data_IF_329808073989
#
_entry.id   IF_329808073989
#
_cell.length_a   1.000
_cell.length_b   1.000
_cell.length_c   1.000
_cell.angle_alpha   90.00
_cell.angle_beta   90.00
_cell.angle_gamma   90.00
#
_symmetry.space_group_name_H-M   'P 1'
#
loop_
_entity.id
_entity.type
_entity.pdbx_description
1 polymer ?
#
# COMPACT_ATOMS: atom_id res chain seq x y z
N UNK A 1 -9.56 -29.55 31.16
CA UNK A 1 -10.27 -30.88 31.30
C UNK A 1 -11.33 -29.56 30.49
N UNK A 2 -12.17 -30.00 29.30
CA UNK A 2 -13.48 -29.39 28.88
C UNK A 2 -14.75 -29.80 29.95
N UNK A 3 -15.54 -28.68 29.90
CA UNK A 3 -16.32 -29.21 31.05
C UNK A 3 -17.39 -29.54 30.03
N UNK A 4 -17.97 -30.58 30.10
CA UNK A 4 -19.32 -31.12 29.55
C UNK A 4 -20.40 -30.29 28.96
N UNK A 5 -20.63 -30.13 27.97
CA UNK A 5 -21.99 -29.11 27.54
C UNK A 5 -23.04 -29.43 28.43
N UNK A 6 -24.17 -28.51 28.58
CA UNK A 6 -25.61 -29.15 29.45
C UNK A 6 -26.40 -29.53 27.90
N UNK A 7 -26.68 -30.82 28.36
CA UNK A 7 -27.71 -31.61 27.15
C UNK A 7 -29.44 -30.83 26.97
N UNK A 8 -29.46 -29.75 27.73
CA UNK A 8 -30.33 -28.81 27.91
C UNK A 8 -30.64 -27.77 27.52
N UNK A 9 -29.09 -26.97 27.04
CA UNK A 9 -29.31 -25.36 26.53
C UNK A 9 -29.64 -25.07 25.36
N UNK A 10 -29.75 -24.57 25.22
CA UNK A 10 -30.82 -23.61 23.75
C UNK A 10 -29.57 -24.05 22.76
N UNK A 11 -29.64 -24.52 21.25
CA UNK A 11 -28.96 -24.35 20.50
C UNK A 11 -27.91 -23.14 20.40
N UNK A 12 -28.23 -21.77 20.78
CA UNK A 12 -27.73 -20.61 20.54
C UNK A 12 -26.37 -20.59 21.73
N UNK A 13 -26.88 -21.24 22.81
CA UNK A 13 -25.89 -21.15 23.98
C UNK A 13 -24.89 -22.05 23.83
N UNK A 14 -25.16 -23.59 23.04
CA UNK A 14 -24.56 -24.21 23.10
C UNK A 14 -23.21 -23.73 21.89
N UNK A 15 -23.42 -22.71 20.92
CA UNK A 15 -22.82 -22.17 19.92
C UNK A 15 -21.67 -21.16 20.85
N UNK A 16 -22.61 -20.49 21.77
CA UNK A 16 -21.61 -19.20 22.68
C UNK A 16 -20.92 -20.25 23.42
N UNK A 17 -20.87 -21.26 23.91
CA UNK A 17 -19.60 -22.43 24.75
C UNK A 17 -19.04 -22.91 24.25
N UNK A 18 -19.40 -23.39 22.80
CA UNK A 18 -18.63 -24.10 21.73
C UNK A 18 -17.74 -23.01 20.91
N UNK A 19 -17.00 -21.93 21.48
CA UNK A 19 -16.40 -20.83 20.41
C UNK A 19 -15.64 -20.74 19.41
N UNK A 20 -14.85 -22.29 19.52
CA UNK A 20 -14.53 -22.76 18.05
C UNK A 20 -15.25 -21.95 16.87
N UNK A 21 -16.91 -22.77 17.16
CA UNK A 21 -18.06 -22.55 16.10
C UNK A 21 -18.11 -21.18 15.75
N UNK A 22 -18.31 -20.30 16.35
CA UNK A 22 -18.15 -18.74 16.83
C UNK A 22 -17.29 -17.97 15.97
N UNK A 23 -16.17 -18.75 16.03
CA UNK A 23 -14.70 -18.07 14.88
C UNK A 23 -14.82 -18.73 14.00
N UNK A 24 -15.30 -19.85 13.86
CA UNK A 24 -15.72 -20.60 12.22
C UNK A 24 -16.61 -19.54 11.38
N UNK A 25 -17.88 -19.47 12.45
CA UNK A 25 -18.61 -18.68 11.67
C UNK A 25 -18.15 -17.56 11.10
N UNK A 26 -17.49 -16.41 11.91
CA UNK A 26 -16.61 -15.53 11.95
C UNK A 26 -15.69 -15.08 10.91
N UNK A 27 -15.17 -16.65 10.71
CA UNK A 27 -13.77 -16.51 9.64
C UNK A 27 -14.84 -17.13 7.86
N UNK A 28 -16.25 -17.57 8.40
CA UNK A 28 -16.58 -17.65 6.71
C UNK A 28 -17.68 -16.58 6.70
N UNK A 29 -17.93 -15.70 7.53
CA UNK A 29 -18.80 -14.67 7.21
C UNK A 29 -17.58 -13.58 6.33
N UNK A 30 -16.67 -13.48 7.27
CA UNK A 30 -15.20 -12.49 6.58
C UNK A 30 -14.62 -12.83 5.11
N UNK A 31 -14.57 -14.18 5.13
CA UNK A 31 -14.48 -14.81 3.51
C UNK A 31 -15.31 -14.28 2.66
N UNK A 32 -16.53 -14.65 2.91
CA UNK A 32 -17.92 -13.87 2.13
C UNK A 32 -17.73 -12.31 1.75
N UNK A 33 -17.35 -11.44 3.03
CA UNK A 33 -17.51 -10.58 2.58
C UNK A 33 -16.53 -9.90 1.97
N UNK A 34 -15.44 -10.71 2.19
CA UNK A 34 -13.90 -10.61 0.99
C UNK A 34 -14.53 -10.74 -0.16
N UNK A 35 -14.62 -12.05 -0.52
CA UNK A 35 -15.10 -12.53 -1.94
C UNK A 35 -16.39 -11.32 -2.51
N UNK A 36 -17.40 -10.78 -1.47
CA UNK A 36 -18.43 -9.84 -2.41
C UNK A 36 -17.57 -8.73 -2.63
N UNK A 37 -16.58 -7.75 -1.56
CA UNK A 37 -15.76 -6.95 -2.13
C UNK A 37 -14.96 -6.79 -3.44
N UNK A 38 -13.90 -8.56 -3.45
CA UNK A 38 -13.36 -8.94 -4.50
C UNK A 38 -13.97 -8.96 -5.98
N UNK A 39 -15.42 -9.44 -5.86
CA UNK A 39 -16.03 -9.74 -6.88
C UNK A 39 -16.92 -8.21 -7.46
N UNK A 40 -17.02 -7.16 -6.31
CA UNK A 40 -17.82 -6.13 -6.60
C UNK A 40 -16.67 -5.18 -7.27
N UNK A 41 -15.73 -5.04 -6.62
CA UNK A 41 -14.66 -4.00 -7.06
C UNK A 41 -13.23 -4.44 -7.77
N UNK A 42 -13.34 -5.97 -8.14
CA UNK A 42 -11.86 -6.03 -8.70
C UNK A 42 -12.56 -7.33 -9.94
N UNK A 43 -13.21 -7.72 -9.93
CA UNK A 43 -14.01 -8.43 -10.47
C UNK A 43 -13.89 -9.76 -10.57
N UNK A 44 -13.03 -10.06 -9.73
CA UNK A 44 -12.38 -11.46 -9.09
C UNK A 44 -13.24 -12.27 -8.77
N UNK A 45 -13.21 -13.42 -9.12
CA UNK A 45 -13.62 -14.80 -8.80
C UNK A 45 -12.68 -14.97 -7.77
N UNK A 46 -12.93 -15.87 -6.49
CA UNK A 46 -12.06 -16.02 -5.41
C UNK A 46 -12.71 -17.94 -5.16
N UNK A 47 -11.59 -18.65 -5.57
CA UNK A 47 -11.84 -19.81 -5.49
C UNK A 47 -10.78 -20.73 -4.32
N UNK A 48 -11.66 -21.05 -3.72
CA UNK A 48 -11.65 -21.68 -1.93
C UNK A 48 -9.58 -22.01 -2.03
N UNK A 49 -9.40 -21.01 -1.12
CA UNK A 49 -8.12 -20.89 -0.88
C UNK A 49 -6.76 -19.34 -1.11
N UNK A 50 -6.97 -18.54 -0.20
CA UNK A 50 -6.38 -18.03 0.31
C UNK A 50 -5.87 -16.86 -0.76
N UNK A 51 -7.76 -16.70 -0.91
CA UNK A 51 -8.01 -15.28 -2.35
C UNK A 51 -7.33 -13.62 -2.55
N UNK A 52 -6.88 -13.52 -1.40
CA UNK A 52 -7.07 -11.75 -1.24
C UNK A 52 -5.61 -11.31 -0.75
N UNK A 53 -5.11 -12.13 0.56
CA UNK A 53 -3.81 -11.91 1.01
C UNK A 53 -2.80 -11.85 0.24
N UNK A 54 -2.85 -12.90 -0.71
CA UNK A 54 -2.08 -13.57 -1.22
C UNK A 54 -1.25 -12.31 -2.81
N UNK A 55 -2.60 -11.80 -2.94
CA UNK A 55 -2.25 -10.55 -3.93
C UNK A 55 -1.25 -9.53 -3.43
N UNK A 56 -1.20 -9.39 -1.74
CA UNK A 56 -0.29 -8.44 -1.21
C UNK A 56 1.03 -8.84 -1.43
N UNK A 57 1.43 -10.30 -1.29
CA UNK A 57 2.69 -10.92 -1.37
C UNK A 57 2.78 -11.04 -3.17
N UNK A 58 2.32 -11.17 -3.56
CA UNK A 58 2.59 -11.14 -4.98
C UNK A 58 2.95 -9.75 -5.57
N UNK A 59 2.38 -8.62 -5.37
CA UNK A 59 2.85 -7.05 -5.18
C UNK A 59 4.08 -6.89 -5.11
N UNK A 60 4.36 -7.31 -3.95
CA UNK A 60 5.64 -7.30 -3.17
C UNK A 60 7.12 -7.88 -4.00
N UNK A 61 6.40 -9.50 -4.48
CA UNK A 61 7.43 -10.23 -5.24
C UNK A 61 7.63 -9.35 -6.70
N UNK A 62 6.58 -8.57 -7.38
CA UNK A 62 6.37 -7.91 -8.27
C UNK A 62 7.25 -6.51 -8.04
N UNK A 63 6.71 -5.76 -6.92
CA UNK A 63 7.89 -4.61 -7.27
C UNK A 63 9.37 -4.97 -6.49
N UNK A 64 10.12 -5.83 -5.90
CA UNK A 64 11.18 -5.96 -5.88
C UNK A 64 11.44 -7.02 -7.25
N UNK A 65 11.00 -7.65 -8.17
CA UNK A 65 11.26 -7.97 -9.38
C UNK A 65 11.70 -6.65 -10.41
N UNK A 66 10.93 -5.90 -10.20
CA UNK A 66 11.07 -4.78 -10.84
C UNK A 66 12.26 -3.19 -10.26
N UNK A 67 12.45 -3.75 -9.21
CA UNK A 67 13.69 -2.71 -8.63
C UNK A 67 12.78 -1.58 -7.39
N UNK A 68 11.95 -1.69 -7.41
CA UNK A 68 10.95 -0.85 -6.62
C UNK A 68 10.42 -1.39 -5.05
N UNK A 69 10.85 -2.00 -4.82
CA UNK A 69 10.39 -2.38 -3.11
C UNK A 69 10.06 -1.66 -2.20
N UNK A 70 10.96 -0.54 -2.51
CA UNK A 70 10.87 0.68 -1.60
C UNK A 70 9.16 1.39 -1.97
N UNK A 71 8.64 1.13 -2.53
CA UNK A 71 7.51 1.68 -3.16
C UNK A 71 6.23 0.99 -2.83
N UNK A 72 6.19 0.10 -2.41
CA UNK A 72 5.08 -1.39 -1.76
C UNK A 72 5.61 -1.54 -0.40
N UNK A 73 4.93 -1.60 0.56
CA UNK A 73 5.02 -2.05 1.34
C UNK A 73 4.86 -3.92 1.58
N UNK A 74 5.97 -4.15 1.95
CA UNK A 74 6.53 -5.51 1.67
C UNK A 74 6.01 -6.52 2.59
N UNK A 75 5.35 -7.22 1.83
CA UNK A 75 4.47 -8.56 2.20
C UNK A 75 5.16 -10.25 2.45
N UNK A 76 4.96 -10.36 3.17
CA UNK A 76 5.42 -12.11 3.46
C UNK A 76 4.38 -13.11 3.91
N UNK A 77 4.56 -14.43 3.63
CA UNK A 77 4.00 -15.03 4.38
C UNK A 77 4.38 -15.89 5.70
N UNK A 78 3.81 -15.49 6.87
CA UNK A 78 4.63 -15.77 8.23
C UNK A 78 3.52 -17.05 8.72
N UNK A 79 4.60 -18.02 9.48
CA UNK A 79 3.94 -18.59 10.34
C UNK A 79 3.71 -18.11 11.78
N UNK A 80 3.17 -17.59 12.89
CA UNK A 80 2.86 -16.65 13.77
C UNK A 80 2.13 -17.97 14.72
N UNK A 81 2.93 -17.97 15.61
CA UNK A 81 2.47 -18.85 17.75
C UNK A 81 1.99 -18.07 18.31
N UNK A 82 0.94 -17.99 18.82
CA UNK A 82 0.09 -16.94 19.89
C UNK A 82 -0.36 -17.91 20.10
N UNK A 83 -0.03 -17.82 21.72
CA UNK A 83 -1.18 -18.18 22.64
C UNK A 83 -1.43 -20.13 22.63
N UNK A 84 -0.03 -20.47 22.15
CA UNK A 84 -0.69 -22.37 21.57
C UNK A 84 -0.67 -22.17 20.10
N UNK A 85 -1.18 -21.63 19.70
CA UNK A 85 -2.24 -21.70 17.88
C UNK A 85 -1.01 -20.85 16.96
N UNK A 86 -1.07 -21.93 16.23
CA UNK A 86 -0.35 -21.38 14.91
C UNK A 86 -0.83 -20.86 13.93
N UNK A 87 -1.00 -19.58 13.60
CA UNK A 87 -1.79 -19.25 12.43
C UNK A 87 -1.01 -18.69 10.96
N UNK A 88 -0.92 -18.95 10.31
CA UNK A 88 -0.26 -18.87 9.10
C UNK A 88 -1.46 -17.88 7.75
N UNK A 89 -0.53 -16.69 7.84
CA UNK A 89 -1.15 -15.74 6.90
C UNK A 89 0.02 -14.19 6.62
N UNK A 90 -0.55 -13.45 5.45
CA UNK A 90 -0.03 -12.87 5.07
C UNK A 90 0.37 -11.80 6.22
N UNK A 91 1.78 -11.18 5.96
CA UNK A 91 1.89 -10.47 6.99
C UNK A 91 2.33 -9.10 6.42
N UNK A 92 2.44 -7.69 6.48
CA UNK A 92 3.13 -6.34 5.98
C UNK A 92 3.72 -5.74 6.49
N UNK A 93 4.76 -5.62 6.21
CA UNK A 93 5.79 -4.27 6.85
C UNK A 93 5.35 -3.42 7.31
N UNK A 94 5.49 -2.34 8.25
CA UNK A 94 5.37 -1.14 8.25
C UNK A 94 5.92 -0.40 7.54
N UNK A 95 4.61 0.41 6.87
CA UNK A 95 4.78 1.34 5.86
C UNK A 95 5.64 2.56 6.15
N UNK A 96 6.60 3.24 5.65
CA UNK A 96 7.16 4.52 5.81
C UNK A 96 6.29 5.37 5.35
N UNK A 97 6.99 6.14 6.09
CA UNK A 97 6.02 7.94 6.13
C UNK A 97 4.63 7.77 7.58
N UNK A 98 3.62 8.61 6.81
CA UNK A 98 2.86 9.13 7.91
C UNK A 98 1.17 8.55 7.04
N UNK A 99 0.48 8.26 7.54
CA UNK A 99 -0.94 7.60 7.39
C UNK A 99 -2.11 8.67 7.73
N UNK A 100 -2.49 9.01 6.05
CA UNK A 100 -3.70 10.33 6.10
C UNK A 100 -4.77 9.35 7.23
N UNK A 101 -4.94 7.82 6.65
CA UNK A 101 -6.18 7.91 7.80
C UNK A 101 -6.17 7.54 9.16
N UNK A 102 -4.57 8.20 9.44
CA UNK A 102 -4.65 8.30 11.23
C UNK A 102 -5.36 9.08 12.11
N UNK A 103 -5.66 8.66 13.16
CA UNK A 103 -6.87 9.28 14.38
C UNK A 103 -5.83 10.14 15.46
N UNK A 104 -4.56 10.31 14.83
CA UNK A 104 -3.77 10.79 15.61
C UNK A 104 -3.59 12.30 15.28
N UNK A 105 -3.78 13.14 16.38
CA UNK A 105 -4.29 14.90 16.24
C UNK A 105 -2.98 15.40 16.07
N UNK A 106 -1.42 15.07 15.99
CA UNK A 106 -0.69 15.22 15.77
C UNK A 106 0.09 14.78 14.80
N UNK A 107 -0.32 13.98 14.30
CA UNK A 107 0.03 13.40 13.00
C UNK A 107 -1.46 14.44 11.80
N UNK A 108 -2.35 14.57 12.70
CA UNK A 108 -3.39 15.56 11.27
C UNK A 108 -2.66 16.95 11.06
N UNK A 109 -2.23 17.34 12.02
CA UNK A 109 -1.72 18.78 12.23
C UNK A 109 -0.56 18.76 11.47
N UNK A 110 0.38 17.40 11.01
CA UNK A 110 1.23 17.36 9.79
C UNK A 110 1.15 17.57 8.83
N UNK A 111 -0.44 17.30 8.33
CA UNK A 111 -1.16 16.77 7.14
C UNK A 111 -1.96 18.83 6.50
N UNK A 112 -1.94 19.44 8.16
CA UNK A 112 -2.52 20.89 8.08
C UNK A 112 -1.27 21.86 7.47
N UNK A 113 -0.21 21.45 7.58
CA UNK A 113 0.98 22.16 7.14
C UNK A 113 1.55 21.58 5.68
N UNK A 114 1.19 20.67 5.40
CA UNK A 114 1.74 20.68 3.93
C UNK A 114 0.88 21.44 2.85
N UNK A 115 1.97 22.24 1.91
CA UNK A 115 1.48 22.96 1.27
C UNK A 115 2.02 22.82 -0.49
N UNK A 116 3.01 22.08 -0.41
CA UNK A 116 4.29 21.77 -1.56
C UNK A 116 3.58 19.96 -2.02
N UNK A 117 2.92 20.00 -3.06
CA UNK A 117 3.11 18.79 -4.08
C UNK A 117 4.13 18.80 -4.76
N UNK A 118 4.28 19.36 -5.63
CA UNK A 118 5.27 19.80 -6.86
C UNK A 118 7.30 19.37 -6.02
N UNK A 119 7.02 17.88 -5.86
CA UNK A 119 8.47 17.47 -5.60
C UNK A 119 8.98 16.82 -6.18
N UNK A 120 10.34 16.45 -6.55
CA UNK A 120 11.13 15.50 -7.35
C UNK A 120 10.79 14.00 -6.97
N UNK A 121 10.57 13.81 -5.76
CA UNK A 121 10.52 12.40 -4.96
C UNK A 121 8.43 12.16 -5.24
N UNK A 122 7.76 13.12 -4.87
CA UNK A 122 6.55 12.29 -5.37
C UNK A 122 6.10 12.47 -6.89
N UNK A 123 6.79 13.31 -7.79
CA UNK A 123 6.39 12.92 -9.12
C UNK A 123 7.01 11.50 -9.52
N UNK A 124 8.63 11.06 -8.73
CA UNK A 124 8.74 10.10 -9.37
C UNK A 124 7.58 8.83 -8.16
N UNK A 125 7.35 8.76 -7.09
CA UNK A 125 6.94 7.90 -6.63
C UNK A 125 5.31 7.67 -7.09
N UNK A 126 4.43 8.92 -7.36
CA UNK A 126 3.59 8.55 -7.97
C UNK A 126 3.47 7.85 -9.40
N UNK A 127 4.04 8.39 -10.34
CA UNK A 127 4.50 7.51 -11.50
C UNK A 127 5.12 6.50 -11.21
N UNK A 128 5.70 6.04 -10.57
CA UNK A 128 6.33 4.83 -10.24
C UNK A 128 4.90 3.59 -10.12
N UNK A 129 4.38 4.28 -9.21
CA UNK A 129 2.80 3.44 -8.69
C UNK A 129 1.90 3.57 -9.71
N UNK A 130 2.11 4.51 -10.70
CA UNK A 130 1.10 4.63 -11.70
C UNK A 130 1.30 3.67 -12.94
N UNK A 131 2.56 3.53 -13.01
CA UNK A 131 2.61 1.81 -13.92
C UNK A 131 2.99 1.08 -12.88
N UNK A 132 3.05 0.75 -11.42
CA UNK A 132 2.89 -0.64 -11.14
C UNK A 132 1.53 -1.34 -10.97
N UNK A 133 0.89 -0.14 -10.33
CA UNK A 133 -0.62 -0.31 -10.10
C UNK A 133 -1.25 -0.75 -11.33
N UNK A 134 -0.68 -0.66 -12.73
CA UNK A 134 -1.86 -0.73 -14.04
C UNK A 134 -0.91 -2.22 -14.54
N UNK A 135 0.26 -2.17 -14.45
CA UNK A 135 0.86 -3.69 -14.60
C UNK A 135 0.16 -5.17 -13.80
N UNK A 136 0.01 -4.34 -12.58
CA UNK A 136 -0.73 -5.98 -11.40
C UNK A 136 -2.02 -5.06 -11.39
N UNK A 137 -3.25 -4.45 -11.82
CA UNK A 137 -4.06 -4.37 -12.07
C UNK A 137 -5.01 -4.02 -10.67
N UNK A 138 -4.35 -3.34 -9.82
CA UNK A 138 -4.80 -3.07 -8.45
C UNK A 138 -5.37 -1.55 -9.04
N UNK A 139 -6.96 -1.89 -8.28
CA UNK A 139 -8.20 -1.37 -8.48
C UNK A 139 -8.81 -0.14 -7.35
N UNK A 140 -7.81 -0.76 -6.31
CA UNK A 140 -8.04 0.87 -4.79
C UNK A 140 -6.84 0.77 -4.34
N UNK A 141 -6.11 1.54 -5.25
CA UNK A 141 -4.98 2.54 -4.62
C UNK A 141 -5.46 3.92 -4.53
N UNK A 142 -6.66 4.37 -3.42
CA UNK A 142 -6.61 5.44 -2.88
C UNK A 142 -5.85 6.41 -2.32
N UNK A 143 -6.29 7.26 -1.57
CA UNK A 143 -4.94 8.18 -0.81
C UNK A 143 -5.29 8.08 0.54
N UNK A 144 -6.36 6.65 1.39
CA UNK A 144 -6.00 5.87 2.41
C UNK A 144 -4.74 4.88 2.36
N UNK A 145 -4.53 4.46 0.97
CA UNK A 145 -4.05 3.33 0.94
C UNK A 145 -2.44 3.49 -0.20
N UNK A 146 -1.88 4.81 0.75
CA UNK A 146 -0.88 5.21 0.58
C UNK A 146 -0.31 5.85 1.78
N UNK A 147 1.12 5.86 2.01
CA UNK A 147 1.80 6.28 3.32
C UNK A 147 2.46 7.48 2.16
N UNK A 148 2.60 8.76 3.39
CA UNK A 148 3.07 10.06 2.78
C UNK A 148 4.30 10.07 3.85
N UNK A 149 5.25 10.31 2.78
CA UNK A 149 6.56 11.34 3.37
C UNK A 149 6.59 12.20 3.20
N UNK A 150 6.83 13.23 4.80
CA UNK A 150 6.78 14.25 4.93
C UNK A 150 7.95 14.82 5.45
N UNK A 151 8.12 15.90 4.61
CA UNK A 151 9.63 17.04 4.66
C UNK A 151 9.54 17.05 6.15
N UNK A 152 10.71 17.90 6.81
CA UNK A 152 10.48 18.43 7.72
C UNK A 152 9.97 19.83 7.91
N UNK A 153 9.07 20.55 8.40
CA UNK A 153 8.67 22.21 8.08
C UNK A 153 9.71 23.04 8.21
N UNK A 154 9.45 23.73 6.88
CA UNK A 154 10.22 24.81 6.44
C UNK A 154 10.16 25.88 7.57
N UNK A 155 11.15 27.52 7.01
CA UNK A 155 11.07 28.14 7.93
C UNK A 155 9.39 28.84 8.36
N UNK A 156 8.60 28.55 7.46
CA UNK A 156 7.32 29.18 7.70
C UNK A 156 6.44 28.02 8.29
N UNK A 157 6.91 26.91 9.05
CA UNK A 157 5.94 25.90 9.47
C UNK A 157 5.42 24.85 8.40
N UNK A 158 5.84 24.86 7.26
CA UNK A 158 4.91 24.20 5.82
C UNK A 158 5.82 23.00 5.70
N UNK A 159 4.88 22.31 5.31
CA UNK A 159 5.38 20.98 4.55
C UNK A 159 5.48 20.54 3.21
N UNK A 160 6.13 20.13 3.31
CA UNK A 160 6.60 19.10 1.73
C UNK A 160 5.87 17.37 1.84
N UNK A 161 5.34 17.18 0.97
CA UNK A 161 5.40 15.53 0.61
C UNK A 161 6.67 15.05 -0.66
N UNK A 162 7.20 14.40 0.15
CA UNK A 162 8.39 13.82 -0.66
C UNK A 162 8.68 12.72 -1.33
N UNK A 163 7.72 11.55 -0.77
CA UNK A 163 7.58 10.57 -1.48
C UNK A 163 6.00 9.79 -0.91
N UNK A 164 5.30 8.74 -1.37
CA UNK A 164 5.14 7.64 -1.07
C UNK A 164 5.48 6.44 -1.23
N UNK A 165 4.71 5.50 -0.35
CA UNK A 165 4.63 3.90 -0.12
C UNK A 165 2.93 3.53 -0.51
N UNK A 166 2.94 3.04 -1.14
CA UNK A 166 1.60 2.26 -1.58
C UNK A 166 1.19 0.73 -0.51
N UNK A 167 0.24 0.46 -0.09
CA UNK A 167 -0.17 -0.54 0.99
C UNK A 167 -1.35 -1.15 0.30
N UNK A 168 -1.59 -2.76 0.90
CA UNK A 168 -3.18 -2.84 0.61
C UNK A 168 -3.92 -3.05 -1.04
N UNK A 169 -2.59 -4.18 -1.77
CA UNK A 169 -2.40 -4.76 -2.83
C UNK A 169 -3.74 -6.40 -3.08
N UNK A 170 -4.66 -6.18 -1.79
CA UNK A 170 -5.49 -7.32 -2.14
C UNK A 170 -6.27 -7.34 -3.54
N UNK A 171 -6.72 -6.23 -3.52
CA UNK A 171 -7.62 -6.09 -4.86
C UNK A 171 -6.99 -5.78 -6.18
N UNK A 172 -5.59 -6.41 -6.24
CA UNK A 172 -4.44 -6.44 -7.50
C UNK A 172 -5.24 -7.91 -8.17
N UNK A 173 -4.68 -8.06 -9.51
CA UNK A 173 -4.33 -8.85 -10.42
C UNK A 173 -5.99 -9.81 -11.46
N UNK A 174 -6.15 -8.55 -11.23
CA UNK A 174 -7.84 -8.82 -11.98
C UNK A 174 -7.66 -9.61 -12.94
N UNK A 175 -8.92 -9.99 -13.58
CA UNK A 175 -9.25 -11.07 -14.69
C UNK A 175 -9.24 -10.00 -15.99
N UNK A 176 -9.18 -8.75 -16.37
CA UNK A 176 -9.39 -7.52 -17.28
C UNK A 176 -8.32 -7.11 -17.18
N UNK A 177 -7.67 -6.90 -18.44
CA UNK A 177 -6.67 -6.12 -18.98
C UNK A 177 -7.07 -4.79 -19.05
N UNK A 178 -8.07 -4.30 -18.93
CA UNK A 178 -8.33 -3.18 -18.76
C UNK A 178 -9.32 -2.77 -17.58
N UNK A 179 -9.30 -2.70 -16.65
CA UNK A 179 -10.21 -2.50 -15.36
C UNK A 179 -10.49 -1.43 -14.99
N UNK A 180 -11.91 -0.98 -14.97
CA UNK A 180 -12.37 0.49 -14.46
C UNK A 180 -12.44 0.80 -13.35
N UNK A 181 -11.26 1.12 -12.66
CA UNK A 181 -10.87 1.17 -10.94
C UNK A 181 -12.26 2.27 -10.52
N UNK A 182 -12.81 1.73 -9.53
CA UNK A 182 -14.42 2.35 -9.08
C UNK A 182 -14.41 3.55 -9.14
N UNK A 183 -13.61 4.12 -8.69
CA UNK A 183 -13.45 5.19 -8.45
C UNK A 183 -13.03 6.35 -9.01
N UNK A 184 -12.69 6.25 -10.51
CA UNK A 184 -12.27 6.72 -11.32
C UNK A 184 -10.48 7.40 -11.48
N UNK A 185 -10.20 6.19 -12.66
CA UNK A 185 -8.74 6.70 -13.91
C UNK A 185 -7.94 7.04 -13.60
N UNK A 186 -7.19 5.29 -13.64
CA UNK A 186 -5.68 6.00 -14.88
C UNK A 186 -5.94 4.69 -15.46
N UNK A 187 -6.49 5.23 -16.88
CA UNK A 187 -5.88 4.45 -18.07
C UNK A 187 -4.45 4.42 -18.09
N UNK A 188 -3.55 3.34 -18.42
CA UNK A 188 -2.53 3.40 -19.03
C UNK A 188 -1.94 4.23 -19.84
N UNK A 189 -2.61 4.82 -20.93
CA UNK A 189 -2.51 5.75 -21.72
C UNK A 189 -2.91 7.02 -21.11
N UNK A 190 -3.02 7.38 -19.46
CA UNK A 190 -2.29 8.54 -19.14
C UNK A 190 -1.13 8.77 -18.59
N UNK A 191 -0.72 6.87 -18.29
CA UNK A 191 0.48 7.70 -18.00
C UNK A 191 1.65 8.22 -18.69
N UNK A 192 2.53 9.34 -18.12
CA UNK A 192 2.92 10.00 -18.46
C UNK A 192 4.92 9.69 -18.52
N UNK A 193 5.41 9.44 -16.96
CA UNK A 193 6.72 9.92 -17.07
C UNK A 193 7.04 8.28 -16.56
N UNK A 194 8.16 8.00 -16.46
CA UNK A 194 8.11 6.86 -16.14
C UNK A 194 10.24 7.00 -15.67
N UNK A 195 10.67 6.52 -14.93
CA UNK A 195 11.88 6.14 -14.08
C UNK A 195 13.05 4.97 -15.25
N UNK A 196 13.93 6.00 -15.11
CA UNK A 196 15.00 4.86 -16.39
C UNK A 196 15.17 3.26 -16.04
N UNK A 197 15.55 3.36 -14.82
CA UNK A 197 15.26 1.28 -14.27
C UNK A 197 14.22 1.16 -14.55
N UNK A 198 13.18 1.47 -14.12
CA UNK A 198 11.66 0.57 -14.03
C UNK A 198 11.70 0.62 -15.15
N UNK A 199 11.22 1.50 -16.62
CA UNK A 199 11.56 0.96 -18.11
C UNK A 199 12.03 0.42 -18.52
N UNK A 200 13.65 0.07 -18.18
CA UNK A 200 14.31 -0.87 -18.59
C UNK A 200 13.78 -2.28 -17.90
N UNK A 201 13.34 -2.91 -16.68
CA UNK A 201 13.00 -3.47 -16.03
C UNK A 201 11.59 -4.12 -16.93
N UNK A 202 10.97 -2.79 -17.42
CA UNK A 202 9.49 -3.48 -17.09
C UNK A 202 9.72 -3.72 -19.10
N UNK A 203 10.50 -3.55 -19.82
CA UNK A 203 10.84 -4.16 -21.00
C UNK A 203 11.54 -5.25 -21.08
N UNK A 204 12.15 -5.42 -19.78
CA UNK A 204 13.17 -6.70 -19.93
C UNK A 204 11.38 -8.06 -19.25
N UNK A 205 10.39 -7.57 -19.04
CA UNK A 205 9.82 -8.47 -18.52
C UNK A 205 9.13 -9.83 -19.55
N UNK A 206 8.75 -10.82 -19.08
CA UNK A 206 8.53 -12.04 -20.01
C UNK A 206 7.48 -12.97 -19.40
N UNK A 207 7.55 -13.61 -19.78
CA UNK A 207 6.14 -15.07 -19.87
C UNK A 207 7.01 -15.67 -18.47
N UNK A 208 8.17 -16.24 -18.48
CA UNK A 208 8.90 -17.19 -17.51
C UNK A 208 9.02 -16.33 -16.25
N UNK A 209 9.07 -14.72 -16.66
CA UNK A 209 9.60 -13.93 -15.09
C UNK A 209 8.32 -14.17 -14.14
N UNK A 210 7.50 -13.63 -15.25
CA UNK A 210 5.92 -13.92 -14.41
C UNK A 210 5.39 -14.74 -13.61
N UNK A 211 5.94 -15.85 -14.23
CA UNK A 211 5.41 -17.16 -13.61
C UNK A 211 6.85 -17.53 -12.54
N UNK A 212 7.48 -17.15 -12.49
CA UNK A 212 8.57 -17.74 -11.58
C UNK A 212 8.37 -16.65 -10.21
N UNK A 213 7.81 -15.33 -10.87
CA UNK A 213 7.37 -14.39 -9.52
C UNK A 213 6.32 -14.70 -8.87
N UNK A 214 5.11 -15.32 -9.46
CA UNK A 214 3.82 -15.05 -9.26
C UNK A 214 2.84 -16.32 -9.28
N UNK A 215 3.63 -17.42 -10.36
CA UNK A 215 2.80 -18.26 -10.53
C UNK A 215 2.32 -18.96 -9.63
N UNK A 216 2.82 -19.36 -8.18
CA UNK A 216 2.25 -19.81 -6.74
C UNK A 216 1.10 -19.03 -6.21
N UNK A 217 0.85 -17.71 -6.56
CA UNK A 217 0.12 -16.92 -5.88
C UNK A 217 -1.24 -16.58 -6.47
N UNK A 218 -0.89 -16.72 -7.76
CA UNK A 218 -2.41 -16.39 -9.13
C UNK A 218 -2.43 -17.31 -10.12
N UNK A 219 -3.85 -17.73 -10.43
CA UNK A 219 -4.06 -18.37 -11.73
C UNK A 219 -3.55 -17.69 -12.91
N UNK A 220 -3.23 -19.05 -13.58
CA UNK A 220 -2.38 -18.87 -15.14
C UNK A 220 -3.27 -17.55 -16.07
N UNK A 221 -4.58 -17.71 -16.03
CA UNK A 221 -5.49 -16.73 -16.78
C UNK A 221 -5.20 -15.31 -16.14
N UNK A 222 -4.77 -15.08 -14.96
CA UNK A 222 -4.16 -13.68 -14.39
C UNK A 222 -3.39 -13.23 -14.72
N UNK A 223 -2.17 -14.38 -15.00
CA UNK A 223 -0.89 -14.52 -15.42
C UNK A 223 -0.94 -13.85 -17.13
N UNK A 224 -1.69 -14.36 -17.81
CA UNK A 224 -2.34 -13.79 -19.26
C UNK A 224 -2.59 -12.80 -19.48
N UNK A 225 -3.70 -12.44 -18.65
CA UNK A 225 -4.23 -10.54 -18.17
C UNK A 225 -2.76 -9.76 -17.83
N UNK A 226 -1.67 -10.18 -17.14
CA UNK A 226 -0.68 -9.62 -16.59
C UNK A 226 0.06 -9.32 -18.11
N UNK A 227 0.61 -10.28 -18.75
CA UNK A 227 1.11 -10.08 -19.77
C UNK A 227 0.50 -9.35 -20.72
N UNK A 228 -0.59 -9.38 -21.11
CA UNK A 228 -1.15 -7.93 -22.05
C UNK A 228 -0.93 -6.67 -21.30
N UNK A 229 -0.99 -6.46 -19.93
CA UNK A 229 -0.86 -5.45 -19.29
C UNK A 229 0.47 -5.00 -19.44
N UNK A 230 1.06 -5.94 -19.53
CA UNK A 230 3.01 -5.71 -19.68
C UNK A 230 3.29 -5.67 -21.49
N UNK A 231 2.37 -6.03 -22.46
CA UNK A 231 2.92 -5.68 -23.48
C UNK A 231 2.17 -4.10 -23.95
N UNK A 232 1.24 -3.92 -23.35
CA UNK A 232 0.46 -2.52 -23.82
C UNK A 232 1.45 -1.60 -22.64
N UNK A 233 2.01 -1.64 -22.10
CA UNK A 233 2.80 -0.71 -21.26
C UNK A 233 4.30 -0.80 -21.73
N UNK A 234 4.85 -1.66 -22.13
CA UNK A 234 6.14 -2.24 -23.36
C UNK A 234 6.11 -0.90 -24.36
N UNK A 235 4.56 -1.10 -25.31
CA UNK A 235 4.56 -0.21 -26.41
C UNK A 235 4.38 1.34 -25.94
N UNK A 236 3.42 1.72 -25.27
CA UNK A 236 3.29 3.01 -24.59
C UNK A 236 4.89 3.75 -23.98
N UNK A 237 5.53 2.94 -23.31
CA UNK A 237 6.77 3.22 -22.69
C UNK A 237 7.38 4.12 -24.09
N UNK A 238 7.74 3.15 -25.40
CA UNK A 238 8.00 3.56 -26.73
C UNK A 238 7.84 4.84 -27.09
N UNK A 239 6.35 4.78 -27.05
CA UNK A 239 5.72 5.58 -27.86
C UNK A 239 4.95 6.67 -27.82
N UNK A 240 4.87 6.86 -26.34
CA UNK A 240 3.90 8.12 -25.06
C UNK A 240 4.95 8.48 -24.16
N UNK A 241 5.56 7.46 -23.80
CA UNK A 241 6.14 8.32 -22.13
C UNK A 241 7.22 8.93 -22.33
N UNK A 242 7.62 9.18 -21.14
CA UNK A 242 8.81 10.01 -20.94
C UNK A 242 9.52 9.13 -19.80
N UNK A 243 10.74 8.71 -20.34
CA UNK A 243 11.37 8.62 -19.48
C UNK A 243 12.49 9.34 -18.72
N UNK A 244 12.61 9.37 -17.32
CA UNK A 244 13.46 10.22 -16.95
C UNK A 244 14.28 9.57 -15.86
N UNK A 245 15.90 10.11 -16.05
CA UNK A 245 16.55 9.78 -15.54
C UNK A 245 16.68 10.56 -13.76
N UNK A 246 17.60 9.09 -12.95
CA UNK A 246 17.34 9.13 -11.67
C UNK A 246 17.26 10.48 -10.66
N UNK A 247 17.98 11.17 -11.54
CA UNK A 247 18.45 12.70 -11.02
C UNK A 247 17.20 13.82 -11.36
N UNK A 248 16.86 13.68 -12.64
CA UNK A 248 15.80 14.55 -13.18
C UNK A 248 14.53 15.08 -13.23
N UNK A 249 14.10 14.04 -11.73
CA UNK A 249 12.85 13.83 -11.19
C UNK A 249 12.26 15.62 -11.05
N UNK A 250 12.90 16.61 -10.75
CA UNK A 250 12.44 17.70 -10.43
C UNK A 250 11.94 18.12 -11.86
N UNK A 251 10.88 18.16 -12.37
CA UNK A 251 10.36 18.26 -13.49
C UNK A 251 9.99 19.11 -14.13
N UNK A 252 10.17 20.20 -13.27
CA UNK A 252 9.76 21.78 -13.81
C UNK A 252 11.14 22.09 -14.19
N UNK A 253 12.48 22.08 -13.04
CA UNK A 253 13.64 22.25 -13.24
C UNK A 253 14.05 21.91 -14.55
N UNK A 254 14.12 20.55 -14.92
CA UNK A 254 14.43 19.87 -16.11
C UNK A 254 13.55 20.17 -17.74
N UNK A 255 12.16 20.78 -17.49
CA UNK A 255 11.74 21.05 -18.61
C UNK A 255 12.53 21.99 -19.66
N UNK A 256 12.43 21.61 -20.60
CA UNK A 256 13.24 21.87 -21.88
C UNK A 256 12.80 23.70 -22.13
N UNK A 257 13.40 24.63 -22.28
CA UNK A 257 13.92 26.06 -22.29
C UNK A 257 12.67 26.60 -23.56
N UNK A 258 13.22 25.06 -24.92
CA UNK A 258 12.63 25.70 -26.10
C UNK A 258 12.62 24.11 -26.59
N UNK A 259 11.29 24.04 -27.31
CA UNK A 259 11.18 22.78 -27.82
C UNK A 259 12.00 22.86 -28.92
N UNK A 260 13.04 21.59 -29.04
CA UNK A 260 13.66 21.75 -30.01
C UNK A 260 13.19 20.48 -31.44
N UNK A 261 12.52 19.82 -30.81
CA UNK A 261 12.29 18.36 -31.44
C UNK A 261 11.11 17.55 -30.48
N UNK A 262 10.65 16.00 -31.06
CA UNK A 262 9.41 15.32 -30.55
C UNK A 262 9.73 15.07 -29.09
N UNK A 263 10.74 14.58 -28.91
CA UNK A 263 11.28 14.17 -26.93
C UNK A 263 10.69 15.96 -26.22
N UNK A 264 11.34 16.75 -26.57
CA UNK A 264 11.21 18.02 -26.02
C UNK A 264 9.55 18.02 -25.98
N UNK A 265 8.81 18.27 -26.76
CA UNK A 265 7.40 18.19 -27.01
C UNK A 265 6.46 17.70 -26.09
N UNK A 266 7.27 15.97 -26.27
CA UNK A 266 6.56 14.94 -25.63
C UNK A 266 6.43 15.41 -24.08
N UNK A 267 7.98 15.72 -23.73
CA UNK A 267 7.94 16.17 -22.12
C UNK A 267 7.19 17.57 -21.94
N UNK A 268 6.84 18.21 -23.06
CA UNK A 268 5.98 19.68 -22.04
C UNK A 268 5.01 19.29 -21.71
N UNK A 269 4.43 18.05 -22.97
CA UNK A 269 2.87 17.26 -23.09
C UNK A 269 2.57 16.55 -22.07
N UNK A 270 3.58 15.88 -21.51
CA UNK A 270 3.32 15.11 -20.19
C UNK A 270 3.55 15.92 -18.87
N UNK A 271 4.18 16.75 -18.96
CA UNK A 271 4.13 18.01 -17.60
C UNK A 271 2.89 18.30 -17.75
N UNK A 272 2.37 18.72 -19.03
CA UNK A 272 1.37 20.20 -18.52
C UNK A 272 -0.20 18.81 -18.53
N UNK A 273 -0.38 17.91 -19.21
CA UNK A 273 -0.85 16.62 -18.42
C UNK A 273 -1.00 16.48 -17.32
N UNK A 274 -0.34 16.48 -16.47
CA UNK A 274 0.09 16.20 -15.25
C UNK A 274 -0.06 17.27 -14.03
N UNK A 275 0.16 18.52 -14.82
CA UNK A 275 -0.27 20.11 -13.82
C UNK A 275 -1.89 19.99 -14.15
N UNK A 276 -2.41 19.77 -15.47
CA UNK A 276 -4.03 19.71 -15.30
C UNK A 276 -4.62 19.01 -14.91
N UNK A 277 -4.14 17.96 -14.26
CA UNK A 277 -4.66 16.65 -13.42
C UNK A 277 -4.77 17.51 -12.17
N UNK A 278 -3.75 17.73 -11.74
CA UNK A 278 -3.31 18.23 -10.16
C UNK A 278 -4.65 19.46 -9.71
N UNK A 279 -4.35 20.42 -10.82
CA UNK A 279 -5.59 21.37 -10.70
C UNK A 279 -7.33 20.95 -11.23
N UNK A 280 -7.39 19.92 -11.23
CA UNK A 280 -8.46 19.39 -11.86
C UNK A 280 -9.38 19.31 -10.21
N UNK A 281 -10.35 19.92 -10.40
CA UNK A 281 -11.79 20.46 -9.78
C UNK A 281 -12.69 19.05 -10.25
N UNK A 282 -12.64 18.54 -11.25
CA UNK A 282 -13.69 17.39 -11.42
C UNK A 282 -12.66 15.97 -10.56
N UNK A 283 -13.71 15.24 -10.33
CA UNK A 283 -12.72 13.82 -9.47
C UNK A 283 -12.87 12.76 -11.14
N UNK A 284 -13.61 13.45 -12.34
CA UNK A 284 -13.43 12.54 -13.72
C UNK A 284 -12.00 13.45 -14.56
N UNK A 285 -11.23 14.14 -14.14
CA UNK A 285 -10.58 14.82 -14.27
C UNK A 285 -9.38 14.71 -13.98
N UNK A 286 -9.33 14.24 -12.76
CA UNK A 286 -8.16 13.21 -12.04
C UNK A 286 -7.52 12.37 -12.72
N UNK A 287 -5.99 12.12 -13.38
CA UNK A 287 -5.56 11.25 -14.12
C UNK A 287 -4.51 10.38 -13.32
N UNK A 288 -4.29 11.41 -12.83
CA UNK A 288 -2.77 10.78 -12.05
C UNK A 288 -2.57 11.08 -10.61
N UNK A 289 -1.74 10.26 -9.87
CA UNK A 289 -1.62 9.85 -8.92
C UNK A 289 -1.45 11.24 -7.79
N UNK A 290 -0.46 11.98 -8.09
CA UNK A 290 -0.05 13.25 -7.48
C UNK A 290 -1.65 13.83 -7.27
N UNK A 291 -2.09 13.70 -8.25
CA UNK A 291 -3.30 14.65 -8.43
C UNK A 291 -4.19 14.49 -6.79
N UNK A 292 -4.04 12.75 -7.05
CA UNK A 292 -5.08 12.40 -6.10
C UNK A 292 -4.71 12.25 -4.69
N UNK A 293 -3.43 12.65 -4.83
CA UNK A 293 -2.76 12.88 -3.65
C UNK A 293 -2.98 14.59 -2.60
N UNK A 294 -2.79 15.10 -3.77
CA UNK A 294 -3.19 16.38 -3.45
C UNK A 294 -5.13 16.55 -3.10
N UNK A 295 -5.55 16.10 -3.62
CA UNK A 295 -7.28 15.83 -3.04
C UNK A 295 -7.12 15.50 -2.02
N UNK A 296 -6.81 14.50 -1.31
CA UNK A 296 -6.53 13.47 -0.49
C UNK A 296 -6.53 14.19 0.74
N UNK A 297 -4.64 15.02 0.55
CA UNK A 297 -4.73 15.88 1.44
C UNK A 297 -5.42 17.07 1.48
N UNK A 298 -5.94 17.66 0.87
CA UNK A 298 -7.10 18.79 1.02
C UNK A 298 -8.23 18.50 1.32
N UNK A 299 -8.82 17.26 0.82
CA UNK A 299 -10.07 16.94 1.78
C UNK A 299 -9.78 16.09 3.43
N UNK A 300 -9.08 16.06 3.67
CA UNK A 300 -8.48 16.01 5.42
C UNK A 300 -8.37 17.17 5.88
N UNK A 301 -8.13 18.55 5.04
CA UNK A 301 -8.11 19.50 5.64
C UNK A 301 -9.29 19.84 5.31
N UNK A 302 -10.01 20.22 4.63
CA UNK A 302 -11.37 20.86 4.49
C UNK A 302 -12.19 20.23 5.87
N UNK A 303 -12.05 18.50 5.83
CA UNK A 303 -13.06 17.46 7.30
C UNK A 303 -12.46 18.63 8.56
N UNK A 304 -11.28 18.71 8.68
CA UNK A 304 -10.51 19.42 9.69
C UNK A 304 -11.21 20.53 10.34
N UNK A 305 -11.16 21.49 8.88
CA UNK A 305 -11.66 22.86 9.21
C UNK A 305 -12.94 22.92 9.50
N UNK A 306 -14.12 22.35 9.09
CA UNK A 306 -15.23 21.87 9.47
C UNK A 306 -15.70 21.12 10.68
N UNK A 307 -15.08 20.56 11.18
CA UNK A 307 -15.29 19.86 12.40
C UNK A 307 -14.59 20.47 13.78
N UNK A 308 -15.11 20.49 14.65
CA UNK A 308 -14.86 21.53 16.08
C UNK A 308 -13.13 20.96 16.65
N UNK A 309 -12.40 22.08 16.29
CA UNK A 309 -10.95 22.38 16.53
C UNK A 309 -10.82 21.79 18.19
N UNK A 310 -10.92 20.60 18.69
CA UNK A 310 -9.84 20.12 20.11
C UNK A 310 -8.58 21.10 20.24
N UNK A 311 -8.64 22.44 20.63
CA UNK A 311 -7.20 22.63 21.26
C UNK A 311 -6.70 21.62 22.34
N UNK A 312 -5.72 21.05 22.01
CA UNK A 312 -5.22 20.04 22.90
C UNK A 312 -3.77 20.83 23.09
N UNK A 313 -3.16 21.16 24.39
CA UNK A 313 -1.64 21.65 24.17
C UNK A 313 -0.80 20.61 23.83
N UNK A 314 0.46 21.12 23.64
CA UNK A 314 1.66 20.43 23.43
C UNK A 314 1.67 19.72 24.71
N UNK A 315 1.85 19.72 26.00
CA UNK A 315 1.97 19.03 27.11
C UNK A 315 0.78 18.12 27.30
N UNK A 316 -0.29 18.24 26.81
CA UNK A 316 -1.66 17.03 26.67
C UNK A 316 -1.70 16.07 25.69
N UNK A 317 -0.64 16.06 24.73
CA UNK A 317 -0.39 15.39 23.49
C UNK A 317 1.02 14.65 24.03
N UNK A 318 1.80 15.13 24.74
CA UNK A 318 2.73 14.23 25.63
C UNK A 318 2.33 13.52 26.39
N UNK A 319 1.77 13.71 27.48
CA UNK A 319 1.24 13.39 28.46
C UNK A 319 -0.15 12.03 28.30
N UNK A 320 -0.89 12.36 26.75
CA UNK A 320 -1.58 11.52 26.03
C UNK A 320 -0.47 10.24 25.75
N UNK A 321 0.56 10.49 24.92
CA UNK A 321 1.48 9.47 23.74
C UNK A 321 2.07 9.16 24.83
N UNK A 322 2.43 9.01 26.32
CA UNK A 322 3.04 8.26 27.26
C UNK A 322 2.16 7.28 28.29
N UNK A 323 0.86 8.13 28.38
CA UNK A 323 0.17 6.93 28.35
C UNK A 323 -0.36 5.79 27.96
N UNK A 324 -0.53 6.20 26.23
CA UNK A 324 -0.90 5.13 25.10
C UNK A 324 0.26 4.11 25.02
N UNK A 325 1.67 5.23 24.82
CA UNK A 325 2.70 4.13 24.57
C UNK A 325 3.18 2.36 26.04
N UNK A 326 2.33 3.64 27.45
CA UNK A 326 2.15 2.76 28.34
C UNK A 326 1.14 1.57 28.08
N UNK A 327 0.20 1.35 27.60
CA UNK A 327 -1.05 0.70 27.20
C UNK A 327 -0.80 -0.14 25.40
N UNK A 328 0.39 0.14 25.10
CA UNK A 328 0.93 -0.74 23.69
C UNK A 328 1.95 -1.42 23.84
N UNK A 329 3.20 -1.30 25.11
CA UNK A 329 3.93 -2.41 25.10
C UNK A 329 3.05 -3.20 26.25
N UNK A 330 3.39 -4.66 24.64
CA UNK A 330 2.38 -6.07 25.65
C UNK A 330 3.42 -6.35 26.81
N UNK A 331 2.51 -6.82 28.28
CA UNK A 331 2.92 -7.09 29.47
C UNK A 331 3.73 -8.25 28.72
N UNK A 332 5.04 -8.73 28.21
CA UNK A 332 6.02 -9.70 28.00
C UNK A 332 6.44 -10.07 30.42
N UNK A 333 5.16 -10.32 30.34
CA UNK A 333 5.54 -11.19 31.75
C UNK A 333 6.55 -12.39 31.02
N UNK A 334 8.28 -12.16 31.13
CA UNK A 334 8.60 -13.10 31.08
C UNK A 334 8.80 -14.06 32.26
N UNK A 335 8.08 -15.56 31.62
CA UNK A 335 8.00 -16.44 32.73
C UNK A 335 9.41 -16.82 33.49
N UNK A 336 9.71 -16.27 34.37
CA UNK A 336 10.78 -16.67 35.42
C UNK A 336 10.69 -18.56 34.78
N UNK A 337 11.41 -18.96 34.18
CA UNK A 337 11.78 -20.23 33.95
C UNK A 337 13.10 -20.64 33.34
N UNK A 338 13.88 -19.90 32.94
CA UNK A 338 15.27 -20.11 33.04
C UNK A 338 16.04 -21.18 33.83
N UNK A 339 15.98 -22.66 34.24
CA UNK A 339 16.43 -23.16 34.72
C UNK A 339 17.71 -23.23 34.00
N UNK A 340 18.63 -22.57 34.65
CA UNK A 340 20.46 -22.22 34.00
C UNK A 340 20.76 -23.20 34.32
N UNK A 341 21.51 -24.43 33.92
CA UNK A 341 22.64 -25.25 34.04
C UNK A 341 23.60 -24.88 34.91
N UNK A 342 23.58 -25.20 36.39
CA UNK A 342 24.62 -25.29 37.19
C UNK A 342 25.95 -25.17 36.59
N UNK A 343 27.03 -24.47 36.46
CA UNK A 343 28.17 -24.47 36.58
C UNK A 343 28.85 -25.88 37.67
N UNK A 344 29.41 -27.10 36.87
CA UNK A 344 30.08 -27.60 38.19
C UNK A 344 31.33 -26.97 37.27
N UNK A 345 31.83 -26.56 39.11
CA UNK A 345 33.25 -26.02 39.08
C UNK A 345 34.78 -27.12 38.47
N UNK A 346 35.91 -26.81 38.18
CA UNK A 346 36.43 -28.28 38.21
C UNK A 346 36.73 -29.34 38.89
N UNK A 347 36.55 -30.52 38.86
CA UNK A 347 36.92 -31.63 39.70
C UNK A 347 38.71 -31.36 39.74
N UNK A 348 39.56 -31.29 40.29
CA UNK A 348 41.23 -31.62 40.82
C UNK A 348 40.64 -32.89 41.12
N UNK A 349 41.16 -34.35 40.19
CA UNK A 349 41.42 -35.23 41.04
C UNK A 349 42.74 -35.36 41.67
N UNK A 350 42.58 -36.40 42.01
CA UNK A 350 43.99 -36.61 43.01
C UNK A 350 44.91 -36.95 41.78
#
# INVERSE_FOLDING_TARGET
QAKASDPNAKPLDRLIEDGKAIHQFADAARAADAASTARSNARLNLDEGNELTSRNIASSRMAELLGIGDIIAHSEPMKVKMGGKVMTGCFMEFAKGTDLGSKSERVQRMFDQVEKFETAGLYRDSSTLEVFDFLCGQVDRHGNNMFYQLSEPDENGKRAITGLQGIDSDLAFGDEVEEFNMKGVQSWKDTTFIDAGLAEKVKGLDRDTLEYAVGDLISQKQIDVMMQRVNLIKDHIEKDMVIVEPDKWDLKANKPEQVKDHKDQRYVDALDRMEKSVGAKSALSVKHKNALVNRAVNSLKTKRKEGSKVALSFKELEGKERRQALRREPKMTIGKDRVLPKKQGPQLGP
#
